data_IF_502439840941
#
_entry.id   IF_502439840941
#
_cell.length_a   1.000
_cell.length_b   1.000
_cell.length_c   1.000
_cell.angle_alpha   90.00
_cell.angle_beta   90.00
_cell.angle_gamma   90.00
#
_symmetry.space_group_name_H-M   'P 1'
#
loop_
_entity.id
_entity.type
_entity.pdbx_description
1 polymer ?
#
# COMPACT_ATOMS: atom_id res chain seq x y z
N UNK A 1 14.50 -8.37 5.79
CA UNK A 1 15.66 -8.22 5.27
C UNK A 1 15.32 -7.07 4.36
N UNK A 2 16.77 -6.66 4.00
CA UNK A 2 17.09 -5.55 3.28
C UNK A 2 18.35 -5.54 1.96
N UNK A 3 18.40 -4.40 1.09
CA UNK A 3 19.33 -4.90 0.51
C UNK A 3 20.27 -3.49 0.35
N UNK A 4 21.24 -3.63 1.47
CA UNK A 4 22.58 -2.95 1.67
C UNK A 4 23.64 -2.90 1.13
N UNK A 5 24.01 -1.70 0.57
CA UNK A 5 25.70 -1.44 -0.04
C UNK A 5 26.63 -0.76 0.99
N UNK A 6 27.27 -0.29 1.22
CA UNK A 6 28.62 0.25 1.56
C UNK A 6 29.37 0.91 0.33
N UNK A 7 29.54 2.09 0.29
CA UNK A 7 30.45 2.57 -0.73
C UNK A 7 32.23 3.21 0.28
N UNK A 8 33.30 2.36 0.19
CA UNK A 8 34.41 3.42 1.17
C UNK A 8 35.12 4.75 -0.09
N UNK A 9 34.71 5.66 -0.08
CA UNK A 9 35.15 6.70 -1.00
C UNK A 9 36.66 7.16 -0.40
N UNK A 10 37.76 7.68 -1.28
CA UNK A 10 39.05 8.11 -1.37
C UNK A 10 38.62 9.23 -0.38
N UNK A 11 39.71 9.60 0.41
CA UNK A 11 40.06 11.06 1.18
C UNK A 11 39.92 12.26 0.41
N UNK A 12 40.23 11.98 -0.83
CA UNK A 12 39.92 13.11 -1.76
C UNK A 12 38.53 13.55 -1.93
N UNK A 13 37.71 12.74 -2.03
CA UNK A 13 36.28 12.82 -2.00
C UNK A 13 36.16 14.19 -1.15
N UNK A 14 35.35 15.34 -1.85
CA UNK A 14 34.59 16.51 -1.16
C UNK A 14 33.29 16.11 -0.93
N UNK A 15 32.50 16.60 0.23
CA UNK A 15 31.44 15.70 0.69
C UNK A 15 30.45 16.70 -0.62
N UNK A 16 30.49 18.45 0.00
CA UNK A 16 29.52 18.95 -1.07
C UNK A 16 29.29 18.50 -2.56
N UNK A 17 30.43 18.20 -3.26
CA UNK A 17 30.48 17.14 -4.73
C UNK A 17 29.52 16.27 -4.32
N UNK A 18 29.35 15.24 -3.16
CA UNK A 18 28.60 14.21 -3.18
C UNK A 18 27.23 14.82 -2.64
N UNK A 19 27.03 15.50 -1.93
CA UNK A 19 25.64 15.88 -1.35
C UNK A 19 25.18 16.96 -3.13
N UNK A 20 25.64 17.18 -3.61
CA UNK A 20 25.51 17.89 -5.08
C UNK A 20 24.94 16.07 -6.26
N UNK A 21 25.86 15.18 -5.87
CA UNK A 21 25.63 14.08 -6.89
C UNK A 21 24.37 13.71 -6.34
N UNK A 22 24.18 13.94 -5.07
CA UNK A 22 23.22 12.83 -4.56
C UNK A 22 21.35 13.84 -4.66
N UNK A 23 21.74 14.88 -4.74
CA UNK A 23 20.52 16.08 -5.31
C UNK A 23 20.28 15.74 -6.50
N UNK A 24 21.41 15.63 -7.71
CA UNK A 24 21.11 15.32 -9.40
C UNK A 24 20.41 13.94 -9.05
N UNK A 25 20.98 13.07 -8.55
CA UNK A 25 20.21 11.71 -8.84
C UNK A 25 19.05 11.68 -8.05
N UNK A 26 18.26 12.63 -7.74
CA UNK A 26 16.53 12.89 -7.52
C UNK A 26 16.64 12.71 -6.12
N UNK A 27 17.68 12.41 -5.16
CA UNK A 27 17.47 12.27 -3.78
C UNK A 27 17.39 13.78 -2.98
N UNK A 28 16.19 13.41 -1.50
CA UNK A 28 15.53 14.27 -1.15
C UNK A 28 16.19 14.21 0.62
N UNK A 29 16.72 15.50 0.94
CA UNK A 29 17.22 14.78 2.52
C UNK A 29 15.91 15.10 3.39
N UNK A 30 16.33 14.03 4.06
CA UNK A 30 15.68 13.32 4.79
C UNK A 30 16.14 13.69 6.61
N UNK A 31 14.79 14.08 7.31
CA UNK A 31 14.89 14.09 9.04
C UNK A 31 14.31 13.09 9.79
N UNK A 32 15.42 12.23 9.56
CA UNK A 32 14.63 11.09 10.50
C UNK A 32 14.61 11.38 12.31
N UNK A 33 15.23 12.68 12.52
CA UNK A 33 15.34 12.50 14.14
C UNK A 33 16.62 11.63 14.30
N UNK A 34 17.02 11.21 13.97
CA UNK A 34 17.82 9.62 14.55
C UNK A 34 19.51 10.65 15.06
N UNK A 35 19.72 10.47 15.84
CA UNK A 35 21.64 11.06 16.20
C UNK A 35 22.37 9.97 16.17
N UNK A 36 22.70 9.71 14.82
CA UNK A 36 23.38 8.67 14.28
C UNK A 36 25.36 9.02 13.98
N UNK A 37 25.99 8.30 15.29
CA UNK A 37 27.19 8.89 15.13
C UNK A 37 27.98 8.75 13.70
N UNK A 38 29.18 10.18 13.45
CA UNK A 38 29.27 10.38 12.59
C UNK A 38 28.31 10.53 11.11
N UNK A 39 27.24 10.45 11.13
CA UNK A 39 26.46 10.32 10.16
C UNK A 39 26.30 11.44 9.82
N UNK A 40 26.26 12.72 8.68
CA UNK A 40 26.27 13.98 8.40
C UNK A 40 24.86 14.28 7.16
N UNK A 41 24.61 13.13 6.55
CA UNK A 41 23.43 13.41 5.59
C UNK A 41 22.80 12.21 5.79
N UNK A 42 21.18 11.80 5.59
CA UNK A 42 20.14 11.74 4.75
C UNK A 42 19.50 11.41 4.09
N UNK A 43 19.20 10.70 3.22
CA UNK A 43 18.67 11.18 1.97
C UNK A 43 17.21 10.03 1.70
N UNK A 44 16.73 10.57 1.11
CA UNK A 44 15.23 9.30 0.14
C UNK A 44 15.34 9.61 -0.88
N UNK A 45 15.05 8.55 -1.43
CA UNK A 45 14.46 8.71 -2.77
C UNK A 45 13.23 7.88 -3.66
N UNK A 46 12.13 8.48 -4.06
CA UNK A 46 10.64 7.75 -4.50
C UNK A 46 10.41 8.21 -5.55
N UNK A 47 10.19 7.39 -6.62
CA UNK A 47 9.27 7.97 -7.75
C UNK A 47 8.23 7.37 -8.08
N UNK A 48 7.07 8.64 -7.89
CA UNK A 48 5.71 8.03 -7.93
C UNK A 48 5.07 7.70 -9.15
N UNK A 49 6.30 8.12 -10.35
CA UNK A 49 5.64 8.46 -11.87
C UNK A 49 5.50 7.11 -12.03
N UNK A 50 4.49 6.76 -12.74
CA UNK A 50 4.12 5.55 -13.46
C UNK A 50 4.05 3.97 -11.91
N UNK A 51 3.73 4.59 -11.45
CA UNK A 51 4.38 3.38 -10.02
C UNK A 51 5.05 2.66 -9.88
N UNK A 52 6.99 3.58 -10.50
CA UNK A 52 7.74 2.77 -10.72
C UNK A 52 8.49 2.75 -9.11
N UNK A 53 8.36 3.09 -8.05
CA UNK A 53 9.18 3.26 -6.86
C UNK A 53 7.77 2.39 -5.34
N UNK A 54 8.52 1.30 -5.42
CA UNK A 54 7.49 0.53 -4.14
C UNK A 54 7.99 1.27 -3.14
N UNK A 55 9.39 1.24 -2.86
CA UNK A 55 9.36 1.51 -1.05
C UNK A 55 10.61 2.11 -1.11
N UNK A 56 11.33 2.78 -2.35
CA UNK A 56 12.60 3.46 -2.54
C UNK A 56 13.77 3.22 -2.48
N UNK A 57 14.82 4.16 -2.19
CA UNK A 57 16.01 4.01 -1.74
C UNK A 57 16.40 5.41 -1.03
N UNK A 58 17.43 4.46 0.27
CA UNK A 58 17.81 5.44 1.37
C UNK A 58 19.36 5.62 0.89
N UNK A 59 19.69 6.68 1.04
CA UNK A 59 21.40 6.88 1.58
C UNK A 59 21.53 7.82 2.66
N UNK A 60 22.74 6.51 3.50
CA UNK A 60 23.04 7.41 4.76
C UNK A 60 24.69 8.33 4.40
N UNK A 61 24.94 9.15 4.30
CA UNK A 61 26.39 9.82 4.15
C UNK A 61 27.47 9.67 5.78
N UNK A 62 28.45 9.03 5.99
CA UNK A 62 29.37 8.90 6.99
C UNK A 62 30.75 9.94 6.72
N UNK A 63 30.76 10.80 7.79
CA UNK A 63 32.29 11.10 8.01
C UNK A 63 33.36 10.34 8.48
N UNK A 64 34.05 9.48 8.35
CA UNK A 64 35.10 8.95 8.61
C UNK A 64 36.58 9.32 7.83
N UNK A 65 37.73 9.12 9.26
CA UNK A 65 39.17 9.55 9.06
C UNK A 65 39.87 8.94 7.76
N UNK A 66 38.92 8.07 6.97
CA UNK A 66 40.08 7.32 5.76
C UNK A 66 39.54 7.85 4.50
N UNK A 67 38.35 8.54 4.45
CA UNK A 67 37.43 9.44 3.66
C UNK A 67 35.93 8.98 4.12
N UNK A 68 34.82 9.54 3.34
CA UNK A 68 33.86 9.29 3.38
C UNK A 68 32.88 8.12 3.20
N UNK A 69 32.11 7.50 4.22
CA UNK A 69 31.34 6.46 3.55
C UNK A 69 30.18 6.63 3.45
N UNK A 70 29.62 5.92 2.27
CA UNK A 70 27.81 6.24 1.70
C UNK A 70 27.19 4.91 1.99
N UNK A 71 26.34 4.63 2.84
CA UNK A 71 25.39 3.36 2.75
C UNK A 71 24.38 3.86 2.22
N UNK A 72 24.18 2.82 0.89
CA UNK A 72 22.45 2.52 0.37
C UNK A 72 21.71 1.34 0.73
N UNK A 73 20.37 1.91 0.76
CA UNK A 73 19.56 0.71 1.62
C UNK A 73 18.16 0.66 0.41
N UNK A 74 17.37 -0.23 0.38
CA UNK A 74 16.24 -0.93 -0.26
C UNK A 74 15.81 -2.17 0.31
N UNK A 75 14.34 -2.29 0.81
CA UNK A 75 13.52 -2.87 1.35
C UNK A 75 13.57 -4.34 0.00
N UNK A 76 13.06 -5.50 0.92
CA UNK A 76 12.97 -6.46 0.24
C UNK A 76 11.82 -6.55 -0.57
N UNK A 77 10.42 -6.07 -0.21
CA UNK A 77 9.52 -5.45 -1.34
C UNK A 77 9.55 -4.46 -1.81
N UNK A 78 11.11 -3.91 -2.34
CA UNK A 78 11.43 -2.93 -3.19
C UNK A 78 11.18 -3.42 -5.33
N UNK A 79 10.77 -2.11 -5.78
CA UNK A 79 10.21 -2.49 -7.28
C UNK A 79 11.87 -2.49 -7.81
N UNK A 80 11.98 -3.31 -9.45
CA UNK A 80 12.67 -3.04 -10.55
C UNK A 80 13.28 -2.04 -10.34
N UNK A 81 12.05 -0.51 -9.93
CA UNK A 81 13.01 0.75 -10.56
C UNK A 81 14.09 1.10 -9.28
N UNK A 82 13.66 0.70 -8.34
CA UNK A 82 14.17 1.22 -6.84
C UNK A 82 15.70 0.20 -6.54
N UNK A 83 15.56 -0.99 -7.14
CA UNK A 83 17.24 -1.63 -7.18
C UNK A 83 17.72 -1.06 -8.47
N UNK A 84 17.13 -0.56 -9.56
CA UNK A 84 18.09 -0.26 -10.76
C UNK A 84 18.44 1.16 -9.94
N UNK A 85 18.12 1.88 -9.73
CA UNK A 85 17.92 3.39 -8.71
C UNK A 85 19.40 3.35 -8.17
N UNK A 86 19.22 2.32 -6.80
CA UNK A 86 20.22 2.19 -6.09
C UNK A 86 21.62 1.71 -6.84
N UNK A 87 21.44 1.22 -7.84
CA UNK A 87 22.60 0.15 -8.60
C UNK A 87 23.05 1.52 -9.49
N UNK A 88 22.57 2.40 -9.75
CA UNK A 88 22.53 3.70 -10.62
C UNK A 88 23.58 4.35 -9.49
N UNK A 89 23.17 5.07 -8.79
CA UNK A 89 23.32 5.74 -7.59
C UNK A 89 25.17 5.31 -7.33
N UNK A 90 25.40 3.66 -6.86
CA UNK A 90 26.67 2.99 -6.27
C UNK A 90 27.49 3.52 -7.80
N UNK A 91 27.01 3.16 -8.82
CA UNK A 91 27.79 2.74 -10.01
C UNK A 91 28.51 4.55 -10.32
N UNK A 92 27.38 5.55 -10.26
CA UNK A 92 27.78 7.09 -10.28
C UNK A 92 28.62 7.48 -9.58
N UNK A 93 28.51 7.35 -7.69
CA UNK A 93 29.30 7.68 -7.07
C UNK A 93 30.54 7.23 -7.08
N UNK A 94 30.70 5.88 -8.04
CA UNK A 94 32.35 5.54 -8.35
C UNK A 94 32.83 5.45 -9.34
N UNK A 95 32.12 6.07 -10.33
CA UNK A 95 32.69 6.85 -11.67
C UNK A 95 33.13 7.99 -11.37
N UNK A 96 32.36 8.67 -10.36
CA UNK A 96 33.25 10.59 -10.01
C UNK A 96 33.83 10.19 -8.76
N UNK A 97 33.81 9.63 -8.23
CA UNK A 97 34.83 10.05 -7.41
C UNK A 97 35.93 8.33 -6.78
N UNK A 98 35.54 7.30 -7.33
CA UNK A 98 36.23 6.47 -7.82
C UNK A 98 36.28 5.56 -6.23
N UNK A 99 37.49 4.48 -5.75
CA UNK A 99 36.79 3.77 -4.50
C UNK A 99 36.45 2.55 -4.61
N UNK A 100 35.58 1.85 -4.21
CA UNK A 100 35.10 0.70 -4.39
C UNK A 100 33.76 0.41 -3.39
N UNK A 101 32.79 -0.20 -3.73
CA UNK A 101 31.76 -0.78 -3.06
C UNK A 101 31.47 -2.24 -2.41
N UNK A 102 30.70 -2.49 -1.28
CA UNK A 102 30.70 -4.16 -1.10
C UNK A 102 28.81 -3.94 -0.96
N UNK A 103 28.55 -4.96 -1.70
CA UNK A 103 27.23 -5.24 -1.72
C UNK A 103 26.81 -7.02 -1.36
N UNK A 104 25.96 -7.74 -1.09
CA UNK A 104 25.72 -8.43 -0.65
C UNK A 104 25.72 -9.50 -1.81
N UNK A 105 25.76 -9.08 -2.95
CA UNK A 105 26.47 -10.11 -4.46
C UNK A 105 27.71 -9.47 -4.60
N UNK A 106 28.86 -9.37 -3.13
CA UNK A 106 30.10 -8.91 -3.63
C UNK A 106 30.75 -7.62 -3.02
N UNK A 107 32.26 -7.34 -3.71
CA UNK A 107 32.92 -6.31 -4.04
C UNK A 107 32.96 -5.82 -5.33
N UNK A 108 32.46 -4.54 -5.98
CA UNK A 108 31.93 -4.01 -6.58
C UNK A 108 31.36 -4.88 -7.76
N UNK A 109 30.00 -5.66 -7.30
CA UNK A 109 29.03 -6.46 -8.02
C UNK A 109 27.59 -5.90 -7.26
N UNK A 110 27.25 -5.02 -8.86
CA UNK A 110 25.93 -4.75 -8.46
C UNK A 110 24.96 -6.14 -8.32
N UNK A 111 23.76 -5.32 -8.32
CA UNK A 111 21.98 -5.90 -7.74
C UNK A 111 21.84 -6.19 -9.50
N UNK A 112 21.74 -7.90 -9.21
CA UNK A 112 20.70 -7.50 -10.89
C UNK A 112 19.20 -8.03 -10.17
N UNK A 113 18.46 -7.33 -11.14
CA UNK A 113 17.34 -7.70 -11.57
C UNK A 113 17.06 -9.11 -11.69
N UNK A 114 15.78 -9.84 -11.20
CA UNK A 114 15.69 -11.54 -11.82
C UNK A 114 14.93 -11.15 -12.65
N UNK A 115 13.71 -10.70 -12.36
CA UNK A 115 13.22 -9.89 -13.57
C UNK A 115 12.78 -8.89 -14.55
N UNK A 116 12.01 -8.82 -16.08
CA UNK A 116 11.54 -7.82 -16.21
C UNK A 116 10.98 -7.10 -15.60
N UNK A 117 11.29 -5.25 -16.01
CA UNK A 117 10.61 -4.15 -15.61
C UNK A 117 9.03 -4.59 -15.72
N UNK A 118 8.18 -4.64 -14.43
CA UNK A 118 6.95 -5.01 -14.33
C UNK A 118 5.87 -4.18 -14.88
N UNK A 119 4.77 -3.94 -16.14
CA UNK A 119 3.98 -3.15 -16.22
C UNK A 119 3.91 -1.72 -15.41
N UNK A 120 3.45 -1.27 -15.45
CA UNK A 120 3.43 0.44 -14.54
C UNK A 120 1.45 0.24 -13.89
N UNK A 121 0.74 -0.33 -14.53
CA UNK A 121 -0.31 -1.10 -13.87
C UNK A 121 -0.68 -2.24 -13.20
N UNK A 122 0.19 -3.02 -13.63
CA UNK A 122 0.51 -4.01 -12.58
C UNK A 122 1.37 -3.39 -10.74
N UNK A 123 2.21 -2.59 -11.61
CA UNK A 123 2.90 -1.81 -10.33
C UNK A 123 1.95 -0.93 -9.26
N UNK A 124 0.98 -0.72 -10.10
CA UNK A 124 -0.19 0.53 -9.36
C UNK A 124 -1.03 -0.43 -8.71
N UNK A 125 -1.52 -1.97 -9.19
CA UNK A 125 -2.17 -2.85 -8.71
C UNK A 125 -1.78 -3.51 -7.50
N UNK A 126 -0.93 -3.23 -7.89
CA UNK A 126 0.27 -4.01 -6.46
C UNK A 126 0.82 -3.76 -5.29
N UNK A 127 1.14 -2.02 -5.74
CA UNK A 127 1.43 -0.73 -4.51
C UNK A 127 -0.36 -0.87 -3.75
N UNK A 128 -1.27 -0.68 -4.35
CA UNK A 128 -2.41 -0.68 -3.95
C UNK A 128 -3.11 -1.97 -2.99
N UNK A 129 -2.66 -3.57 -3.45
CA UNK A 129 -2.47 -4.34 -2.56
C UNK A 129 -1.76 -4.14 -1.47
N UNK A 130 -0.51 -4.11 -1.71
CA UNK A 130 0.24 -3.97 -0.42
C UNK A 130 0.00 -3.20 0.67
N UNK A 131 -0.33 -2.03 0.55
CA UNK A 131 -1.25 -1.27 1.07
C UNK A 131 -2.13 -1.62 1.85
N UNK A 132 -2.74 -2.16 1.28
CA UNK A 132 -4.12 -3.14 2.06
C UNK A 132 -3.62 -4.33 2.92
N UNK A 133 -3.04 -5.01 2.39
CA UNK A 133 -1.87 -5.38 3.50
C UNK A 133 -1.53 -5.72 4.49
N UNK A 134 -1.24 -4.10 4.42
CA UNK A 134 -0.12 -3.39 5.48
C UNK A 134 -1.29 -2.98 6.19
N UNK A 135 -2.28 -2.34 6.01
CA UNK A 135 -3.80 -1.86 6.80
C UNK A 135 -4.33 -3.13 7.12
N UNK A 136 -4.61 -4.21 6.64
CA UNK A 136 -5.52 -5.32 7.69
C UNK A 136 -4.04 -5.98 8.52
N UNK A 137 -2.89 -5.73 8.52
CA UNK A 137 -1.96 -6.43 9.15
C UNK A 137 -2.07 -5.45 10.50
N UNK A 138 -2.55 -4.32 10.67
CA UNK A 138 -2.48 -3.10 11.76
C UNK A 138 -4.12 -3.73 12.99
N UNK A 139 -4.92 -3.83 11.70
CA UNK A 139 -6.18 -4.32 12.41
C UNK A 139 -5.79 -5.98 13.00
N UNK A 140 -5.16 -6.52 12.14
CA UNK A 140 -4.81 -7.98 13.03
C UNK A 140 -3.82 -7.89 14.43
N UNK A 141 -2.91 -6.62 14.04
CA UNK A 141 -1.89 -6.45 15.30
C UNK A 141 -2.73 -5.66 16.74
N UNK A 142 -3.83 -5.27 16.40
CA UNK A 142 -4.55 -4.76 17.37
C UNK A 142 -5.63 -5.70 17.91
N UNK A 143 -5.81 -6.32 17.08
CA UNK A 143 -6.69 -7.74 17.70
C UNK A 143 -6.01 -8.64 18.79
N UNK A 144 -4.83 -8.63 18.19
CA UNK A 144 -4.15 -9.46 18.92
C UNK A 144 -3.14 -8.80 20.27
N UNK A 145 -3.29 -7.69 20.14
CA UNK A 145 -2.47 -6.95 21.90
C UNK A 145 -4.01 -5.94 22.21
N UNK A 146 -5.31 -5.93 21.99
CA UNK A 146 -6.35 -5.87 23.01
C UNK A 146 -6.46 -6.50 23.77
N UNK A 147 -6.22 -5.91 25.25
CA UNK A 147 -7.01 -6.47 26.37
C UNK A 147 -8.58 -6.51 26.92
N UNK A 148 -8.77 -7.37 27.33
CA UNK A 148 -10.50 -6.97 27.80
C UNK A 148 -10.74 -7.67 29.15
N UNK A 149 -10.70 -7.03 30.17
CA UNK A 149 -10.84 -7.33 31.76
C UNK A 149 -12.12 -7.48 32.53
N UNK A 150 -12.90 -8.00 33.02
CA UNK A 150 -13.91 -7.73 33.56
C UNK A 150 -15.04 -8.53 33.66
N UNK A 151 -16.06 -8.86 34.07
CA UNK A 151 -17.06 -9.91 34.06
C UNK A 151 -18.58 -9.46 32.98
N UNK A 152 -18.23 -8.45 32.07
CA UNK A 152 -19.21 -7.96 30.86
C UNK A 152 -18.16 -8.26 29.70
N UNK A 153 -16.88 -8.45 29.71
CA UNK A 153 -16.31 -8.33 28.50
C UNK A 153 -16.17 -9.57 28.31
N UNK A 154 -17.16 -10.57 27.77
CA UNK A 154 -17.55 -11.69 27.45
C UNK A 154 -16.91 -11.94 26.04
N UNK A 155 -16.37 -13.12 25.58
CA UNK A 155 -16.04 -13.47 24.25
C UNK A 155 -16.99 -14.48 23.83
N UNK A 156 -18.38 -14.56 24.19
CA UNK A 156 -19.53 -15.31 23.55
C UNK A 156 -20.61 -14.40 23.99
N UNK A 157 -21.89 -14.47 23.43
CA UNK A 157 -23.38 -13.90 23.59
C UNK A 157 -23.42 -14.82 25.40
N UNK A 158 -23.89 -13.22 25.65
CA UNK A 158 -24.33 -14.15 27.31
C UNK A 158 -26.18 -14.35 27.12
N UNK A 159 -26.60 -14.80 26.05
CA UNK A 159 -28.08 -14.65 25.36
C UNK A 159 -29.41 -13.49 25.67
N UNK A 160 -28.47 -12.44 26.52
CA UNK A 160 -29.35 -11.31 26.92
C UNK A 160 -28.77 -9.92 26.07
N UNK A 161 -29.34 -9.28 25.00
CA UNK A 161 -28.94 -8.57 23.82
C UNK A 161 -28.17 -6.65 24.70
N UNK A 162 -29.09 -7.10 26.04
CA UNK A 162 -28.92 -5.63 26.84
C UNK A 162 -27.64 -5.85 27.06
N UNK A 163 -27.14 -6.73 27.88
CA UNK A 163 -25.57 -7.31 28.41
C UNK A 163 -24.67 -7.28 27.57
N UNK A 164 -24.88 -8.12 26.11
CA UNK A 164 -24.23 -7.56 25.01
C UNK A 164 -23.69 -6.73 24.30
N UNK A 165 -24.91 -5.74 24.19
CA UNK A 165 -24.91 -4.00 24.24
C UNK A 165 -23.84 -3.36 24.96
N UNK A 166 -23.60 -3.66 26.51
CA UNK A 166 -22.19 -3.17 27.16
C UNK A 166 -21.17 -3.68 27.46
N UNK A 167 -21.16 -4.62 26.38
CA UNK A 167 -19.85 -5.48 26.31
C UNK A 167 -18.62 -4.68 24.94
N UNK A 168 -17.30 -4.44 26.11
CA UNK A 168 -16.42 -3.85 25.36
C UNK A 168 -15.62 -4.13 24.24
N UNK A 169 -15.71 -6.05 24.42
CA UNK A 169 -15.45 -6.17 23.00
C UNK A 169 -15.99 -6.16 21.33
N UNK A 170 -17.31 -6.46 21.85
CA UNK A 170 -18.40 -5.89 20.87
C UNK A 170 -18.47 -4.70 20.33
N UNK A 171 -18.22 -3.52 21.51
CA UNK A 171 -17.89 -2.10 20.85
C UNK A 171 -16.45 -1.55 20.24
N UNK A 172 -15.62 -2.45 20.46
CA UNK A 172 -14.03 -2.55 19.87
C UNK A 172 -14.23 -2.80 18.28
N UNK A 173 -15.34 -4.12 18.13
CA UNK A 173 -15.24 -5.06 16.74
C UNK A 173 -16.02 -3.84 15.97
N UNK A 174 -16.61 -3.32 16.67
CA UNK A 174 -17.53 -2.36 15.66
C UNK A 174 -17.19 -0.89 15.24
N UNK A 175 -15.90 -0.46 16.49
CA UNK A 175 -15.30 0.39 15.87
C UNK A 175 -13.90 -0.19 14.80
N UNK A 176 -13.51 -1.01 14.85
CA UNK A 176 -12.45 -1.56 13.81
C UNK A 176 -13.03 -1.78 12.42
N UNK A 177 -14.29 -1.72 12.63
CA UNK A 177 -15.03 -2.15 11.09
C UNK A 177 -15.34 -0.54 10.11
N UNK A 178 -14.91 0.07 10.27
CA UNK A 178 -15.29 1.37 9.75
C UNK A 178 -13.78 1.61 9.34
N UNK A 179 -12.49 1.44 10.27
CA UNK A 179 -11.47 1.33 9.36
C UNK A 179 -11.14 0.38 8.24
N UNK A 180 -11.90 -0.87 8.76
CA UNK A 180 -11.65 -1.93 8.06
C UNK A 180 -11.96 -1.85 6.45
N UNK A 181 -13.83 -1.23 6.81
CA UNK A 181 -13.92 -0.65 5.63
C UNK A 181 -13.50 0.43 4.92
N UNK A 182 -12.22 1.33 5.30
CA UNK A 182 -11.77 2.26 4.72
C UNK A 182 -10.61 1.64 3.89
N UNK A 183 -9.99 0.83 4.70
CA UNK A 183 -8.53 0.12 3.97
C UNK A 183 -9.15 -0.58 2.86
N UNK A 184 -10.51 -1.77 2.58
CA UNK A 184 -10.67 -1.93 1.90
C UNK A 184 -11.55 -0.84 0.71
N UNK A 185 -11.93 0.57 0.90
CA UNK A 185 -12.23 1.48 -0.04
C UNK A 185 -11.03 1.90 -0.76
N UNK A 186 -9.89 2.28 -0.13
CA UNK A 186 -8.71 2.64 -0.63
C UNK A 186 -8.28 1.90 -2.08
N UNK A 187 -8.11 0.52 -1.61
CA UNK A 187 -7.68 -0.21 -2.34
C UNK A 187 -8.23 -0.38 -3.55
N UNK A 188 -9.85 -0.36 -3.66
CA UNK A 188 -10.18 -0.49 -5.30
C UNK A 188 -10.33 1.10 -5.55
N UNK A 189 -9.67 2.04 -4.71
CA UNK A 189 -9.77 3.12 -5.24
C UNK A 189 -8.81 3.40 -6.06
N UNK A 190 -7.63 2.77 -5.35
CA UNK A 190 -6.31 3.04 -5.81
C UNK A 190 -6.30 1.99 -6.88
N UNK A 191 -6.53 1.24 -6.94
CA UNK A 191 -6.62 0.04 -8.18
C UNK A 191 -7.50 0.58 -9.38
N UNK A 192 -8.55 1.36 -9.14
CA UNK A 192 -9.04 1.57 -10.17
C UNK A 192 -8.42 2.98 -10.95
N UNK A 193 -7.72 3.93 -9.87
CA UNK A 193 -7.10 4.97 -11.10
C UNK A 193 -6.45 4.20 -11.59
N UNK A 194 -5.06 3.33 -11.19
CA UNK A 194 -4.16 2.63 -11.67
C UNK A 194 -4.85 2.33 -13.37
N UNK A 195 -5.62 1.40 -13.08
CA UNK A 195 -6.52 0.85 -14.34
C UNK A 195 -6.90 1.95 -15.08
N UNK A 196 -7.86 3.19 -14.55
CA UNK A 196 -8.10 4.14 -15.24
C UNK A 196 -7.04 4.90 -16.16
N UNK A 197 -5.90 4.95 -15.92
CA UNK A 197 -4.79 5.46 -16.46
C UNK A 197 -4.41 4.93 -17.95
N UNK A 198 -4.77 3.84 -17.94
CA UNK A 198 -4.66 2.81 -18.86
C UNK A 198 -5.66 2.68 -19.68
N UNK A 199 -6.82 2.89 -19.49
CA UNK A 199 -8.12 2.34 -20.12
C UNK A 199 -8.62 3.17 -21.33
N UNK A 200 -8.77 2.81 -22.33
CA UNK A 200 -9.29 3.14 -23.94
C UNK A 200 -10.81 4.03 -23.58
N UNK A 201 -11.51 3.49 -22.97
CA UNK A 201 -13.25 4.27 -22.30
C UNK A 201 -12.89 5.23 -21.03
N UNK A 202 -11.67 5.74 -20.72
CA UNK A 202 -11.85 6.70 -19.70
C UNK A 202 -12.43 8.11 -19.68
N UNK A 203 -13.56 8.38 -20.86
CA UNK A 203 -14.58 9.04 -20.96
C UNK A 203 -16.06 8.49 -20.15
N UNK A 204 -16.18 7.96 -20.25
CA UNK A 204 -17.56 6.86 -19.56
C UNK A 204 -17.13 6.90 -17.77
N UNK A 205 -15.55 7.03 -17.50
CA UNK A 205 -15.99 7.44 -16.12
C UNK A 205 -15.78 9.11 -15.85
N UNK A 206 -15.13 9.94 -16.77
CA UNK A 206 -14.98 11.38 -16.64
C UNK A 206 -16.25 11.83 -16.55
N UNK A 207 -16.93 11.24 -17.40
CA UNK A 207 -18.80 11.95 -17.31
C UNK A 207 -19.81 11.58 -16.04
N UNK A 208 -19.33 10.65 -15.38
CA UNK A 208 -19.87 10.51 -14.40
C UNK A 208 -19.02 10.55 -12.92
N UNK A 209 -18.01 10.94 -12.52
CA UNK A 209 -17.27 11.30 -12.22
C UNK A 209 -17.52 12.58 -11.27
N UNK A 210 -18.08 13.10 -10.16
CA UNK A 210 -18.06 14.11 -9.44
C UNK A 210 -17.16 14.51 -8.85
N UNK A 211 -16.73 15.37 -9.96
CA UNK A 211 -15.23 16.28 -9.33
C UNK A 211 -15.44 17.42 -8.59
N UNK A 212 -15.11 17.82 -7.05
CA UNK A 212 -15.11 18.94 -6.14
C UNK A 212 -13.79 20.05 -6.55
N UNK A 213 -14.09 21.22 -6.17
CA UNK A 213 -13.03 22.22 -6.24
C UNK A 213 -11.85 21.61 -5.73
N UNK A 214 -12.04 21.12 -4.36
CA UNK A 214 -10.39 20.57 -3.67
C UNK A 214 -9.77 19.22 -4.37
N UNK A 215 -10.96 18.80 -5.42
CA UNK A 215 -9.74 17.69 -6.14
C UNK A 215 -9.23 18.22 -7.26
N UNK A 216 -9.98 19.41 -7.92
CA UNK A 216 -8.79 19.94 -8.98
C UNK A 216 -7.87 21.06 -8.52
N UNK A 217 -7.84 21.63 -7.14
CA UNK A 217 -6.68 22.38 -6.77
C UNK A 217 -5.61 21.28 -6.04
N UNK A 218 -5.88 19.73 -5.79
CA UNK A 218 -5.10 19.37 -5.16
C UNK A 218 -3.89 18.52 -6.91
N UNK A 219 -5.13 18.67 -7.86
CA UNK A 219 -4.34 18.04 -9.36
C UNK A 219 -3.40 19.41 -9.60
N UNK A 220 -4.10 20.38 -9.62
CA UNK A 220 -3.23 21.82 -10.09
C UNK A 220 -1.35 21.84 -9.26
N UNK A 221 -1.80 21.47 -7.68
CA UNK A 221 -0.56 21.33 -6.79
C UNK A 221 0.20 20.45 -7.13
N UNK A 222 -0.16 19.00 -8.16
CA UNK A 222 0.23 18.13 -8.30
C UNK A 222 0.77 17.36 -7.40
N UNK A 223 0.01 17.35 -6.01
CA UNK A 223 -0.66 16.01 -5.33
C UNK A 223 -1.07 15.38 -5.74
N UNK A 224 -2.05 15.02 -6.69
CA UNK A 224 -3.06 13.82 -6.75
C UNK A 224 -2.96 14.33 -8.31
N UNK A 225 -2.62 12.48 -8.91
CA UNK A 225 -3.10 12.67 -10.25
C UNK A 225 -4.73 12.82 -10.65
N UNK A 226 -5.03 13.12 -12.19
CA UNK A 226 -6.10 13.33 -12.50
C UNK A 226 -6.98 12.15 -12.33
N UNK A 227 -6.33 11.05 -12.96
CA UNK A 227 -7.20 9.67 -11.95
C UNK A 227 -7.32 9.30 -11.20
N UNK A 228 -6.90 9.81 -9.91
CA UNK A 228 -6.93 9.80 -8.39
C UNK A 228 -7.91 10.66 -8.36
N UNK A 229 -8.02 12.01 -8.56
CA UNK A 229 -9.03 12.69 -8.73
C UNK A 229 -10.21 12.43 -9.04
N UNK A 230 -10.49 11.73 -10.61
CA UNK A 230 -11.60 11.06 -10.67
C UNK A 230 -11.99 9.92 -9.78
N UNK A 231 -11.19 9.24 -9.42
CA UNK A 231 -11.51 7.84 -8.52
C UNK A 231 -12.43 8.35 -7.07
N UNK A 232 -11.70 9.70 -6.92
CA UNK A 232 -12.35 10.12 -5.77
C UNK A 232 -13.60 10.41 -5.78
N UNK A 233 -14.47 10.76 -6.89
CA UNK A 233 -15.84 11.10 -7.22
C UNK A 233 -16.46 9.67 -6.91
N UNK A 234 -15.73 8.74 -6.75
CA UNK A 234 -16.79 7.30 -7.25
C UNK A 234 -16.45 6.92 -5.06
N UNK A 235 -17.65 6.06 -5.08
CA UNK A 235 -17.79 5.47 -3.47
C UNK A 235 -17.16 3.78 -4.13
N UNK A 236 -16.00 3.29 -3.19
CA UNK A 236 -16.04 1.70 -3.36
C UNK A 236 -16.01 1.49 -1.92
N UNK A 237 -16.57 1.33 -1.03
CA UNK A 237 -17.38 1.09 -0.02
C UNK A 237 -17.77 -0.29 -0.35
N UNK A 238 -19.00 0.09 -1.46
CA UNK A 238 -19.76 -1.50 -1.62
C UNK A 238 -19.46 -2.24 -2.66
N UNK A 239 -19.49 -3.79 -2.91
CA UNK A 239 -18.97 -4.23 -3.66
C UNK A 239 -20.00 -4.34 -4.72
N UNK A 240 -21.48 -3.42 -4.42
CA UNK A 240 -22.24 -3.46 -5.72
C UNK A 240 -21.48 -2.13 -6.49
N UNK A 241 -20.94 -0.91 -5.97
CA UNK A 241 -20.67 0.04 -6.50
C UNK A 241 -19.05 -0.08 -6.81
N UNK A 242 -18.81 -0.87 -6.44
CA UNK A 242 -17.29 -1.20 -6.90
C UNK A 242 -17.38 -1.67 -7.87
N UNK A 243 -18.46 -2.79 -8.30
CA UNK A 243 -18.38 -3.75 -9.33
C UNK A 243 -18.75 -2.75 -10.86
N UNK A 244 -19.78 -2.54 -10.38
CA UNK A 244 -20.53 -0.49 -11.62
C UNK A 244 -19.35 -0.09 -11.72
N UNK A 245 -18.82 0.48 -11.09
CA UNK A 245 -17.80 1.83 -11.03
C UNK A 245 -16.44 0.84 -12.12
N UNK A 246 -16.32 -0.44 -12.25
CA UNK A 246 -14.84 -1.23 -12.42
C UNK A 246 -15.86 -1.23 -14.07
N UNK A 247 -17.00 -1.50 -14.58
CA UNK A 247 -17.34 -1.67 -15.52
C UNK A 247 -17.39 -0.53 -16.48
N UNK A 248 -17.35 0.85 -15.88
CA UNK A 248 -17.05 2.19 -16.24
C UNK A 248 -15.60 2.02 -17.38
N UNK A 249 -14.29 1.14 -16.91
CA UNK A 249 -13.54 1.17 -17.73
C UNK A 249 -13.41 -0.07 -18.61
N UNK A 250 -14.01 -0.89 -18.32
CA UNK A 250 -14.64 -2.04 -19.21
C UNK A 250 -15.52 -2.42 -19.39
N UNK A 251 -17.05 -3.07 -19.56
CA UNK A 251 -17.72 -3.64 -19.34
C UNK A 251 -17.61 -5.28 -19.45
N UNK A 252 -16.46 -5.77 -19.83
CA UNK A 252 -16.25 -6.93 -19.77
C UNK A 252 -15.19 -6.91 -18.63
N UNK A 253 -15.36 -6.55 -17.44
CA UNK A 253 -14.13 -6.14 -16.25
C UNK A 253 -14.96 -6.61 -15.24
N UNK A 254 -15.50 -7.79 -14.70
CA UNK A 254 -16.73 -8.09 -13.85
C UNK A 254 -15.94 -8.30 -12.62
N UNK A 255 -15.49 -7.61 -11.94
CA UNK A 255 -15.16 -7.30 -10.67
C UNK A 255 -16.58 -8.40 -9.45
N UNK A 256 -17.30 -8.29 -9.78
CA UNK A 256 -18.66 -8.96 -9.15
C UNK A 256 -18.99 -9.79 -9.15
N UNK A 257 -18.33 -10.80 -10.28
CA UNK A 257 -18.58 -11.80 -10.63
C UNK A 257 -17.13 -12.62 -10.11
N UNK A 258 -16.50 -12.15 -9.70
CA UNK A 258 -15.57 -12.49 -8.95
C UNK A 258 -15.28 -13.30 -7.95
N UNK A 259 -16.45 -11.62 -6.97
CA UNK A 259 -16.65 -11.68 -5.70
C UNK A 259 -17.83 -12.83 -5.54
N UNK A 260 -18.57 -13.06 -6.38
CA UNK A 260 -19.74 -14.47 -6.05
C UNK A 260 -19.42 -15.33 -6.52
N UNK A 261 -18.21 -15.94 -6.96
CA UNK A 261 -17.62 -16.92 -6.80
C UNK A 261 -17.35 -17.99 -5.57
N UNK A 262 -17.71 -19.47 -5.56
CA UNK A 262 -18.46 -19.89 -4.01
C UNK A 262 -16.99 -19.71 -3.23
N UNK A 263 -16.95 -19.79 -2.25
CA UNK A 263 -16.69 -19.69 -0.82
C UNK A 263 -16.48 -20.92 0.04
N UNK A 264 -15.90 -21.51 0.91
CA UNK A 264 -15.81 -22.52 1.86
C UNK A 264 -17.08 -23.55 2.06
N UNK A 265 -17.72 -23.25 0.82
CA UNK A 265 -19.17 -24.07 0.39
C UNK A 265 -20.32 -23.35 1.38
N UNK A 266 -19.88 -22.04 2.03
CA UNK A 266 -20.93 -21.29 2.17
C UNK A 266 -22.35 -20.80 0.75
N UNK A 267 -23.27 -20.64 1.46
CA UNK A 267 -24.34 -20.17 0.86
C UNK A 267 -24.54 -18.63 0.43
N UNK A 268 -23.71 -17.69 1.16
CA UNK A 268 -23.43 -16.39 1.54
C UNK A 268 -22.39 -16.42 0.39
N UNK A 269 -22.27 -15.83 -0.95
CA UNK A 269 -21.12 -15.25 -1.04
C UNK A 269 -20.04 -14.41 -0.63
N UNK A 270 -18.87 -14.00 -1.22
CA UNK A 270 -18.03 -13.04 -0.52
C UNK A 270 -18.92 -11.49 -1.41
N UNK A 271 -19.45 -11.31 -1.66
CA UNK A 271 -20.03 -10.13 -2.07
C UNK A 271 -21.17 -9.58 -1.14
N UNK A 272 -22.18 -10.86 -0.84
CA UNK A 272 -23.14 -10.27 -0.25
C UNK A 272 -22.88 -10.56 1.45
N UNK A 273 -21.54 -11.12 1.74
CA UNK A 273 -21.66 -10.72 3.20
C UNK A 273 -20.38 -9.94 3.64
N UNK A 274 -19.90 -9.17 2.51
CA UNK A 274 -18.94 -7.73 2.39
C UNK A 274 -20.41 -6.49 2.55
N UNK A 275 -21.18 -6.81 1.28
CA UNK A 275 -22.43 -5.94 1.66
C UNK A 275 -22.91 -5.55 2.65
N UNK A 276 -22.99 -6.93 3.60
CA UNK A 276 -23.58 -6.70 5.18
C UNK A 276 -22.64 -6.08 5.88
N UNK A 277 -21.53 -6.20 5.89
CA UNK A 277 -20.57 -5.85 6.39
C UNK A 277 -20.80 -3.94 6.54
N UNK A 278 -20.67 -3.15 5.28
CA UNK A 278 -20.42 -2.38 4.95
C UNK A 278 -21.95 -1.50 5.56
N UNK A 279 -23.12 -2.21 5.62
CA UNK A 279 -24.50 -1.95 6.09
C UNK A 279 -24.23 -2.08 7.69
N UNK A 280 -24.10 -2.67 8.58
CA UNK A 280 -23.52 -3.19 9.37
C UNK A 280 -22.58 -1.66 10.27
N UNK A 281 -21.95 -1.42 9.26
CA UNK A 281 -20.94 -0.33 9.53
C UNK A 281 -21.33 1.25 9.22
N UNK A 282 -22.71 1.43 8.43
CA UNK A 282 -23.31 2.42 8.39
C UNK A 282 -24.26 2.64 9.04
N UNK A 283 -24.88 1.59 10.19
CA UNK A 283 -25.63 1.73 10.88
C UNK A 283 -25.29 2.23 12.17
N UNK A 284 -23.61 1.47 12.55
CA UNK A 284 -23.08 2.11 13.64
C UNK A 284 -22.40 3.39 13.62
N UNK A 285 -21.88 4.04 12.30
CA UNK A 285 -21.58 5.30 12.18
C UNK A 285 -22.47 6.38 12.53
N UNK A 286 -23.87 6.27 11.78
CA UNK A 286 -24.71 7.10 11.77
C UNK A 286 -25.55 7.02 12.30
N UNK A 287 -25.31 5.86 13.59
CA UNK A 287 -26.50 5.96 14.71
C UNK A 287 -26.10 5.30 15.54
N UNK A 288 -24.77 5.30 16.45
CA UNK A 288 -24.11 4.64 17.35
C UNK A 288 -24.44 2.89 17.51
N UNK A 289 -25.61 2.24 16.69
CA UNK A 289 -26.17 1.04 17.10
C UNK A 289 -25.28 0.31 16.23
N UNK A 290 -25.13 -1.14 17.82
CA UNK A 290 -23.70 -2.11 17.47
C UNK A 290 -24.90 -3.14 17.05
N UNK A 291 -23.74 -3.84 16.18
CA UNK A 291 -24.12 -5.23 16.09
C UNK A 291 -23.63 -6.21 17.36
N UNK A 292 -24.62 -6.60 18.05
CA UNK A 292 -24.39 -7.09 19.33
C UNK A 292 -23.95 -8.69 18.97
N UNK A 293 -23.87 -8.91 18.05
CA UNK A 293 -23.40 -10.39 17.20
C UNK A 293 -22.19 -10.53 16.84
N UNK A 294 -21.39 -9.31 16.23
CA UNK A 294 -20.57 -9.40 16.35
C UNK A 294 -18.95 -9.37 17.10
N UNK A 295 -18.77 -10.62 17.48
CA UNK A 295 -17.73 -11.04 18.40
C UNK A 295 -16.74 -11.26 17.37
N UNK A 296 -15.40 -11.71 18.14
CA UNK A 296 -14.00 -12.08 17.89
C UNK A 296 -14.04 -12.98 16.14
N UNK A 297 -14.86 -13.90 16.70
CA UNK A 297 -14.76 -14.67 15.49
C UNK A 297 -15.66 -14.51 14.23
N UNK A 298 -16.42 -13.21 14.62
CA UNK A 298 -17.56 -12.94 13.44
C UNK A 298 -16.17 -11.85 12.68
N UNK A 299 -15.77 -11.12 13.75
CA UNK A 299 -14.60 -9.94 12.87
C UNK A 299 -13.36 -10.63 12.51
N UNK A 300 -12.78 -11.92 12.90
CA UNK A 300 -11.48 -12.59 12.46
C UNK A 300 -12.07 -13.12 10.78
N UNK A 301 -13.42 -13.16 11.01
CA UNK A 301 -14.39 -14.16 9.52
C UNK A 301 -14.27 -13.13 8.91
N UNK A 302 -14.43 -11.59 8.74
CA UNK A 302 -14.89 -10.45 7.75
C UNK A 302 -13.22 -9.97 7.59
N UNK A 303 -12.10 -9.93 8.56
CA UNK A 303 -10.91 -9.82 8.05
C UNK A 303 -10.63 -10.74 6.81
N UNK A 304 -10.95 -12.17 7.07
CA UNK A 304 -10.51 -13.15 5.98
C UNK A 304 -11.24 -13.08 4.73
N UNK A 305 -12.22 -13.08 5.11
CA UNK A 305 -13.39 -12.92 3.57
C UNK A 305 -13.04 -11.28 2.81
N UNK A 306 -12.43 -10.27 3.73
CA UNK A 306 -12.19 -9.42 2.61
C UNK A 306 -10.73 -9.36 2.30
N UNK A 307 -10.15 -9.85 2.87
CA UNK A 307 -8.83 -10.12 2.37
C UNK A 307 -8.57 -11.60 0.69
N UNK A 308 -9.87 -12.36 1.18
CA UNK A 308 -9.85 -13.32 -0.01
C UNK A 308 -10.58 -12.62 -1.31
N UNK A 309 -11.27 -11.79 -1.22
CA UNK A 309 -12.50 -10.56 -1.73
C UNK A 309 -11.10 -10.23 -2.63
N UNK A 310 -10.47 -9.41 -2.13
CA UNK A 310 -9.29 -8.62 -2.59
C UNK A 310 -8.38 -9.31 -3.37
N UNK A 311 -8.30 -10.70 -3.34
CA UNK A 311 -7.27 -11.69 -3.53
C UNK A 311 -7.83 -11.86 -4.81
N UNK A 312 -9.21 -11.82 -4.81
CA UNK A 312 -9.98 -12.09 -5.61
C UNK A 312 -9.93 -11.16 -7.19
N UNK A 313 -10.32 -10.21 -6.51
CA UNK A 313 -10.47 -9.44 -7.59
C UNK A 313 -8.86 -8.83 -7.84
N UNK A 314 -8.31 -8.82 -7.40
CA UNK A 314 -6.75 -8.55 -7.68
C UNK A 314 -6.23 -9.68 -8.91
N UNK A 315 -6.28 -10.92 -9.30
CA UNK A 315 -6.52 -11.87 -9.68
C UNK A 315 -7.24 -11.36 -10.78
N UNK A 316 -8.97 -10.70 -10.85
CA UNK A 316 -9.43 -10.83 -12.19
C UNK A 316 -8.89 -9.52 -12.85
N UNK A 317 -8.24 -8.81 -12.40
CA UNK A 317 -7.58 -7.50 -13.07
C UNK A 317 -6.30 -7.79 -13.76
N UNK A 318 -5.76 -8.73 -12.86
CA UNK A 318 -4.82 -9.13 -13.41
C UNK A 318 -4.92 -9.88 -14.88
N UNK A 319 -6.00 -10.97 -14.75
CA UNK A 319 -6.34 -11.99 -15.75
C UNK A 319 -6.84 -10.95 -17.10
N UNK A 320 -7.64 -10.11 -16.83
CA UNK A 320 -8.34 -9.02 -17.54
C UNK A 320 -7.15 -7.96 -18.57
N UNK A 321 -5.99 -7.66 -17.86
CA UNK A 321 -5.29 -6.88 -17.74
C UNK A 321 -3.75 -7.41 -18.72
N UNK A 322 -3.92 -8.61 -18.55
CA UNK A 322 -2.78 -9.85 -19.41
C UNK A 322 -1.54 -9.49 -18.35
N UNK A 323 -1.29 -9.35 -16.87
CA UNK A 323 -0.20 -9.16 -16.34
C UNK A 323 -0.35 -10.46 -14.97
N UNK A 324 1.38 -10.95 -14.27
CA UNK A 324 1.50 -11.71 -13.52
C UNK A 324 0.86 -11.26 -12.27
N UNK A 325 -0.32 -11.58 -11.23
CA UNK A 325 -0.04 -10.95 -10.05
C UNK A 325 1.45 -11.29 -8.74
N UNK A 326 1.80 -10.59 -8.20
CA UNK A 326 2.87 -10.33 -7.89
C UNK A 326 2.28 -10.80 -5.97
N UNK A 327 2.67 -11.56 -5.51
CA UNK A 327 2.50 -11.87 -3.86
C UNK A 327 3.46 -11.62 -2.85
N UNK A 328 4.35 -11.69 -3.47
CA UNK A 328 5.43 -11.01 -2.62
C UNK A 328 5.33 -9.71 -1.37
N UNK A 329 5.35 -9.43 -0.31
CA UNK A 329 4.96 -8.19 0.73
C UNK A 329 6.19 -8.27 1.38
#
# INVERSE_FOLDING_TARGET
MSYTSESVLPRSAKLAQLEELVALLGYRKSEDGLKVPGRIGSYFWYDQEEYRSYVGVEIDIYRRSRGPIVTTRSRVGRSYWDLTQQNKTLKLIRDFFGGHFTTDAGRNRYWRPDERPPLPLASGCFIARWRFHNGLGRARIYLMNRKFEGPIAREKSSGLEFMDGLNPRILSNNFLLPYIVAVWEDYFRSTFAAALKYSKQRESALKRARLSHSNLEQVALGSHSIERAIADGFSFQRPTSIAENFRLLDPKLDIGAALRKPYRRRKTSLFDSIEQLVEDRHIFVHTGRMNVKFFDPQLQTALSDIEVAVNRAYECVAAYYGFVPSHDY
#
